data_IF_484867736911
#
_entry.id   IF_484867736911
#
_cell.length_a   1.000
_cell.length_b   1.000
_cell.length_c   1.000
_cell.angle_alpha   90.00
_cell.angle_beta   90.00
_cell.angle_gamma   90.00
#
_symmetry.space_group_name_H-M   'P 1'
#
loop_
_entity.id
_entity.type
_entity.pdbx_description
1 polymer ?
#
# COMPACT_ATOMS: atom_id res chain seq x y z
N UNK A 1 -58.21 24.98 1.53
CA UNK A 1 -57.74 24.63 3.20
C UNK A 1 -58.35 24.89 4.20
N UNK A 2 -58.50 23.85 5.05
CA UNK A 2 -59.70 23.79 6.13
C UNK A 2 -59.19 24.76 7.75
N UNK A 3 -59.76 26.10 7.27
CA UNK A 3 -59.94 27.56 8.47
C UNK A 3 -60.74 27.04 9.79
N UNK A 4 -60.57 26.35 10.57
CA UNK A 4 -61.11 25.23 11.34
C UNK A 4 -60.18 25.92 12.59
N UNK A 5 -61.16 26.68 13.49
CA UNK A 5 -60.83 26.63 14.66
C UNK A 5 -60.14 25.04 15.54
N UNK A 6 -60.60 24.07 15.55
CA UNK A 6 -59.86 23.17 15.96
C UNK A 6 -58.60 23.01 15.36
N UNK A 7 -57.74 23.41 13.80
CA UNK A 7 -56.93 23.06 13.69
C UNK A 7 -55.71 24.17 14.19
N UNK A 8 -55.94 25.68 14.54
CA UNK A 8 -55.46 26.57 15.59
C UNK A 8 -54.51 25.78 16.63
N UNK A 9 -55.84 25.26 17.71
CA UNK A 9 -55.21 24.80 18.62
C UNK A 9 -54.27 23.85 18.97
N UNK A 10 -54.48 22.71 17.57
CA UNK A 10 -53.27 21.95 17.43
C UNK A 10 -51.90 22.28 17.21
N UNK A 11 -52.24 23.62 16.45
CA UNK A 11 -50.76 23.91 16.19
C UNK A 11 -49.94 24.48 17.30
N UNK A 12 -50.97 25.90 18.09
CA UNK A 12 -50.65 25.79 19.39
C UNK A 12 -49.82 25.19 20.30
N UNK A 13 -50.80 24.33 20.21
CA UNK A 13 -50.45 23.13 21.55
C UNK A 13 -49.16 22.27 20.82
N UNK A 14 -48.96 21.95 19.46
CA UNK A 14 -47.56 21.81 18.59
C UNK A 14 -46.40 22.84 19.03
N UNK A 15 -46.61 23.85 19.23
CA UNK A 15 -45.79 25.19 19.01
C UNK A 15 -45.36 25.27 20.74
N UNK A 16 -46.39 25.25 21.56
CA UNK A 16 -45.82 24.92 22.85
C UNK A 16 -45.10 23.81 23.39
N UNK A 17 -45.43 22.64 22.62
CA UNK A 17 -44.63 21.72 22.80
C UNK A 17 -43.26 21.41 22.75
N UNK A 18 -42.67 21.98 21.30
CA UNK A 18 -41.52 22.75 21.08
C UNK A 18 -40.74 23.82 21.82
N UNK A 19 -41.89 24.84 22.61
CA UNK A 19 -40.75 25.95 23.17
C UNK A 19 -40.71 24.73 24.65
N UNK A 20 -41.48 23.64 24.84
CA UNK A 20 -41.19 22.79 26.25
C UNK A 20 -39.98 22.05 25.99
N UNK A 21 -39.12 21.50 25.07
CA UNK A 21 -38.02 21.02 24.66
C UNK A 21 -36.62 21.71 25.42
N UNK A 22 -36.94 23.59 24.83
CA UNK A 22 -35.91 23.83 24.88
C UNK A 22 -36.07 24.62 26.60
N UNK A 23 -34.24 24.44 27.00
CA UNK A 23 -34.28 25.08 28.54
C UNK A 23 -33.49 26.45 29.04
N UNK A 24 -33.66 27.07 29.66
CA UNK A 24 -33.50 28.16 30.10
C UNK A 24 -32.14 28.04 30.73
N UNK A 25 -31.28 29.08 31.30
CA UNK A 25 -29.97 29.02 31.59
C UNK A 25 -29.95 28.11 33.38
N UNK A 26 -31.05 28.02 33.86
CA UNK A 26 -31.37 27.69 35.04
C UNK A 26 -31.74 26.52 34.92
N UNK A 27 -32.11 25.62 33.55
CA UNK A 27 -32.61 24.14 33.28
C UNK A 27 -34.29 23.80 33.34
N UNK A 28 -35.22 25.27 33.27
CA UNK A 28 -36.74 25.56 33.24
C UNK A 28 -37.38 25.46 31.91
N UNK A 29 -37.98 25.14 31.71
CA UNK A 29 -38.80 24.46 29.93
C UNK A 29 -38.84 26.17 30.06
N UNK A 30 -38.74 26.42 28.40
CA UNK A 30 -39.25 28.01 28.09
C UNK A 30 -40.74 27.85 28.02
N UNK A 31 -41.54 28.60 28.30
CA UNK A 31 -43.02 28.89 27.91
C UNK A 31 -43.63 29.18 26.73
N UNK A 32 -44.16 29.55 25.89
CA UNK A 32 -44.66 30.18 24.82
C UNK A 32 -44.52 31.84 25.14
N UNK A 33 -44.14 32.63 24.02
CA UNK A 33 -44.17 34.35 24.51
C UNK A 33 -45.75 34.70 24.66
N UNK A 34 -45.42 35.56 26.12
CA UNK A 34 -46.56 36.28 26.02
C UNK A 34 -47.74 36.93 25.02
N UNK A 35 -46.79 37.41 24.31
CA UNK A 35 -47.34 37.89 22.54
C UNK A 35 -48.13 36.96 21.98
N UNK A 36 -47.53 35.66 22.18
CA UNK A 36 -47.98 34.54 20.99
C UNK A 36 -49.61 33.88 21.71
N UNK A 37 -48.98 33.83 22.91
CA UNK A 37 -50.55 33.38 24.30
C UNK A 37 -51.69 34.59 24.15
N UNK A 38 -51.11 35.77 24.19
CA UNK A 38 -52.69 36.69 24.41
C UNK A 38 -52.62 36.78 23.02
N UNK A 39 -52.82 36.48 21.39
CA UNK A 39 -53.12 36.49 20.42
C UNK A 39 -53.80 35.72 20.44
N UNK A 40 -53.45 34.27 20.58
CA UNK A 40 -54.48 33.25 20.29
C UNK A 40 -55.31 33.34 21.81
N UNK A 41 -55.45 33.63 22.84
CA UNK A 41 -56.88 34.06 23.73
C UNK A 41 -57.95 34.90 22.82
N UNK A 42 -57.14 36.60 22.30
CA UNK A 42 -58.15 37.09 21.87
C UNK A 42 -58.68 36.38 20.22
N UNK A 43 -58.24 35.59 19.71
CA UNK A 43 -58.82 35.12 18.81
C UNK A 43 -59.44 33.58 19.64
N UNK A 44 -59.67 33.41 20.41
CA UNK A 44 -60.72 32.84 21.26
C UNK A 44 -61.85 33.43 22.04
N UNK A 45 -62.02 34.43 21.88
CA UNK A 45 -62.82 35.02 22.48
C UNK A 45 -64.12 35.61 22.09
N UNK A 46 -64.61 36.06 22.86
CA UNK A 46 -66.16 37.09 22.42
C UNK A 46 -66.03 38.30 21.95
N UNK A 47 -66.55 39.04 20.74
CA UNK A 47 -66.82 38.64 19.36
C UNK A 47 -65.56 37.57 18.58
N UNK A 48 -66.23 36.86 18.02
CA UNK A 48 -65.47 35.88 17.27
C UNK A 48 -64.90 36.56 16.35
N UNK A 49 -63.53 36.24 16.23
CA UNK A 49 -62.56 37.01 15.38
C UNK A 49 -63.36 36.66 13.96
N UNK A 50 -62.84 37.62 12.70
CA UNK A 50 -62.61 37.02 11.41
C UNK A 50 -61.64 35.81 10.93
N UNK A 51 -62.67 35.24 9.63
CA UNK A 51 -61.57 34.19 9.17
C UNK A 51 -60.28 34.59 8.76
N UNK A 52 -59.93 35.20 8.05
CA UNK A 52 -58.80 36.27 7.74
C UNK A 52 -57.75 36.20 8.69
N UNK A 53 -58.01 36.69 10.01
CA UNK A 53 -57.07 37.09 11.15
C UNK A 53 -56.91 35.94 11.89
N UNK A 54 -57.50 34.79 11.68
CA UNK A 54 -57.17 33.10 12.05
C UNK A 54 -56.47 32.52 11.60
N UNK A 55 -56.54 32.15 10.30
CA UNK A 55 -55.46 32.49 8.70
C UNK A 55 -54.55 32.66 9.21
N UNK A 56 -54.13 33.89 9.07
CA UNK A 56 -53.03 34.64 9.21
C UNK A 56 -52.36 34.28 10.37
N UNK A 57 -52.75 34.28 11.48
CA UNK A 57 -52.16 33.59 12.79
C UNK A 57 -51.54 32.52 12.61
N UNK A 58 -52.64 31.61 11.92
CA UNK A 58 -52.73 29.93 12.33
C UNK A 58 -51.33 29.70 10.87
N UNK A 59 -50.73 30.60 9.76
CA UNK A 59 -49.55 30.42 9.08
C UNK A 59 -48.58 31.11 9.95
N UNK A 60 -48.92 32.10 11.07
CA UNK A 60 -47.33 33.15 11.37
C UNK A 60 -47.01 31.27 12.57
N UNK A 61 -47.91 30.55 13.12
CA UNK A 61 -47.98 29.64 13.86
C UNK A 61 -47.37 28.40 13.21
N UNK A 62 -47.67 28.17 11.88
CA UNK A 62 -46.82 27.45 11.21
C UNK A 62 -45.43 27.22 10.82
N UNK A 63 -45.54 28.75 10.38
CA UNK A 63 -43.87 29.11 10.37
C UNK A 63 -43.16 29.10 10.97
N UNK A 64 -43.45 29.47 12.43
CA UNK A 64 -42.48 29.15 13.87
C UNK A 64 -42.28 27.85 13.71
N UNK A 65 -43.53 26.95 13.38
CA UNK A 65 -43.02 25.12 13.92
C UNK A 65 -41.79 25.15 12.74
N UNK A 66 -42.23 25.44 11.83
CA UNK A 66 -41.37 24.93 10.44
C UNK A 66 -39.60 25.80 10.45
N UNK A 67 -39.39 26.44 11.41
CA UNK A 67 -38.36 27.85 11.45
C UNK A 67 -37.76 26.71 12.65
N UNK A 68 -38.30 26.21 13.82
CA UNK A 68 -37.44 25.26 14.77
C UNK A 68 -37.07 23.99 14.53
N UNK A 69 -37.73 23.53 13.57
CA UNK A 69 -37.63 21.80 12.68
C UNK A 69 -36.26 22.38 11.86
N UNK A 70 -36.13 23.52 10.79
CA UNK A 70 -35.30 23.84 10.76
C UNK A 70 -33.89 24.00 11.43
N UNK A 71 -34.24 25.02 12.00
CA UNK A 71 -33.04 25.36 13.25
C UNK A 71 -32.40 24.15 13.79
N UNK A 72 -33.41 22.89 14.11
CA UNK A 72 -32.77 21.63 14.76
C UNK A 72 -31.51 21.23 13.56
N UNK A 73 -32.12 20.68 12.19
CA UNK A 73 -31.26 20.23 11.35
C UNK A 73 -29.94 20.96 11.26
N UNK A 74 -29.91 22.66 10.83
CA UNK A 74 -28.77 23.54 11.03
C UNK A 74 -27.94 23.18 12.19
N UNK A 75 -28.70 22.96 13.59
CA UNK A 75 -27.70 22.63 14.49
C UNK A 75 -27.01 21.49 14.76
N UNK A 76 -27.92 19.99 14.33
CA UNK A 76 -27.38 18.54 13.66
C UNK A 76 -26.11 18.84 12.75
N UNK A 77 -26.05 19.45 11.75
CA UNK A 77 -25.33 19.71 10.92
C UNK A 77 -24.11 20.70 11.59
N UNK A 78 -24.22 21.56 12.17
CA UNK A 78 -23.07 22.20 12.94
C UNK A 78 -22.54 21.27 14.12
N UNK A 79 -23.31 20.94 14.89
CA UNK A 79 -22.29 19.79 15.92
C UNK A 79 -21.49 18.89 15.36
N UNK A 80 -21.78 18.05 14.15
CA UNK A 80 -21.19 17.30 13.23
C UNK A 80 -19.91 17.72 12.79
N UNK A 81 -20.00 18.89 12.65
CA UNK A 81 -18.64 19.48 11.64
C UNK A 81 -17.72 20.13 12.76
N UNK A 82 -18.35 20.55 14.40
CA UNK A 82 -17.25 20.78 15.17
C UNK A 82 -16.55 19.03 16.01
N UNK A 83 -17.94 18.05 15.67
CA UNK A 83 -17.03 16.52 16.42
C UNK A 83 -16.26 16.41 15.25
N UNK A 84 -16.75 16.46 14.22
CA UNK A 84 -15.27 16.27 12.84
C UNK A 84 -14.26 17.33 12.83
N UNK A 85 -14.44 18.57 13.27
CA UNK A 85 -13.13 19.34 13.08
C UNK A 85 -12.50 18.71 14.55
N UNK A 86 -13.04 19.01 16.18
CA UNK A 86 -12.75 18.21 16.95
C UNK A 86 -11.34 17.27 17.43
N UNK A 87 -12.25 16.13 16.40
CA UNK A 87 -11.51 14.68 16.40
C UNK A 87 -10.26 14.93 15.63
N UNK A 88 -10.55 15.36 14.40
CA UNK A 88 -9.22 15.65 14.02
C UNK A 88 -8.01 16.38 14.37
N UNK A 89 -7.71 17.79 15.01
CA UNK A 89 -7.27 18.33 15.68
C UNK A 89 -7.01 17.23 17.31
N UNK A 90 -7.80 16.47 17.87
CA UNK A 90 -7.13 15.25 19.29
C UNK A 90 -6.04 14.45 18.25
N UNK A 91 -6.73 13.85 16.75
CA UNK A 91 -5.83 12.70 16.47
C UNK A 91 -4.34 13.42 16.22
N UNK A 92 -4.55 15.17 15.79
CA UNK A 92 -3.14 15.46 15.70
C UNK A 92 -2.23 16.26 17.53
N UNK A 93 -2.93 15.71 18.09
CA UNK A 93 -2.32 15.89 19.40
C UNK A 93 -2.50 17.71 20.01
N UNK A 94 -3.71 18.04 19.31
CA UNK A 94 -3.94 19.27 19.42
C UNK A 94 -5.17 19.81 20.30
N UNK A 95 -5.40 20.99 20.52
CA UNK A 95 -6.62 21.33 21.33
C UNK A 95 -7.57 21.62 20.74
N UNK A 96 -8.75 21.61 20.90
CA UNK A 96 -9.45 22.30 20.06
C UNK A 96 -10.13 23.31 20.71
N UNK A 97 -9.72 24.63 20.23
CA UNK A 97 -9.99 25.90 21.07
C UNK A 97 -10.99 26.69 20.09
N UNK A 98 -12.39 27.03 20.05
CA UNK A 98 -13.05 27.65 19.27
C UNK A 98 -12.37 29.72 19.38
N UNK A 99 -12.21 29.93 18.06
CA UNK A 99 -11.97 31.60 18.01
C UNK A 99 -12.87 32.51 18.61
N UNK A 100 -12.67 33.47 19.08
CA UNK A 100 -13.26 34.64 19.85
C UNK A 100 -14.41 35.04 19.01
N UNK A 101 -14.72 35.17 18.18
CA UNK A 101 -15.82 35.40 17.46
C UNK A 101 -17.24 34.11 17.33
N UNK A 102 -16.84 33.22 17.35
CA UNK A 102 -17.36 31.67 17.19
C UNK A 102 -18.08 31.81 18.56
N UNK A 103 -17.21 31.92 19.75
CA UNK A 103 -17.62 31.95 21.34
C UNK A 103 -18.42 32.85 21.74
N UNK A 104 -18.34 33.88 20.87
CA UNK A 104 -19.16 35.12 21.09
C UNK A 104 -21.05 34.75 20.58
N UNK A 105 -21.05 34.15 19.33
CA UNK A 105 -21.86 33.71 18.83
C UNK A 105 -22.76 33.00 19.72
N UNK A 106 -21.56 31.58 20.59
CA UNK A 106 -22.66 30.92 21.34
C UNK A 106 -22.88 31.52 22.32
N UNK A 107 -22.13 31.80 23.47
CA UNK A 107 -22.24 32.93 24.65
C UNK A 107 -23.68 33.28 23.88
N UNK A 108 -24.28 34.22 23.17
CA UNK A 108 -25.32 34.79 22.98
C UNK A 108 -26.94 34.07 22.90
N UNK A 109 -26.45 32.71 22.70
CA UNK A 109 -27.84 31.66 23.07
C UNK A 109 -29.14 32.07 23.92
N UNK A 110 -28.65 31.93 24.69
CA UNK A 110 -29.40 32.40 26.18
C UNK A 110 -30.15 33.34 26.10
N UNK A 111 -28.90 34.61 25.71
CA UNK A 111 -29.80 35.87 25.52
C UNK A 111 -30.96 35.87 24.59
N UNK A 112 -30.79 35.09 23.40
CA UNK A 112 -32.03 35.30 21.96
C UNK A 112 -33.17 34.10 22.90
N UNK A 113 -32.73 32.91 23.29
CA UNK A 113 -34.15 31.99 23.97
C UNK A 113 -34.69 32.97 25.26
N UNK A 114 -34.41 33.38 26.21
CA UNK A 114 -34.46 34.27 26.99
C UNK A 114 -35.37 36.04 26.67
N UNK A 115 -35.33 36.03 25.61
CA UNK A 115 -35.80 37.04 24.97
C UNK A 115 -37.85 37.00 25.38
N UNK A 116 -38.71 37.85 25.99
CA UNK A 116 -39.84 37.60 25.94
C UNK A 116 -40.27 37.66 24.32
N UNK A 117 -39.59 37.77 23.32
CA UNK A 117 -40.29 37.81 22.07
C UNK A 117 -39.49 36.32 21.24
N UNK A 118 -39.38 35.79 21.57
CA UNK A 118 -38.45 34.62 21.06
C UNK A 118 -39.12 33.41 20.15
N UNK A 119 -38.91 33.39 18.84
CA UNK A 119 -39.28 32.92 18.46
C UNK A 119 -38.39 31.53 17.26
N UNK A 120 -39.06 30.03 16.85
CA UNK A 120 -38.18 29.65 16.39
C UNK A 120 -37.16 30.12 15.03
N UNK A 121 -37.72 31.78 14.63
CA UNK A 121 -37.26 32.29 13.35
C UNK A 121 -35.49 33.01 13.99
N UNK A 122 -35.66 33.28 15.00
CA UNK A 122 -34.82 34.26 16.12
C UNK A 122 -33.81 32.60 16.24
N UNK A 123 -34.22 31.47 16.76
CA UNK A 123 -33.44 30.51 17.03
C UNK A 123 -32.52 29.69 15.58
N UNK A 124 -33.21 29.77 14.37
CA UNK A 124 -32.96 29.35 13.11
C UNK A 124 -31.63 30.56 12.67
N UNK A 125 -32.17 31.95 13.02
CA UNK A 125 -31.18 33.00 12.71
C UNK A 125 -29.78 32.58 13.32
N UNK A 126 -30.23 32.26 14.85
CA UNK A 126 -28.93 32.09 15.50
C UNK A 126 -27.88 30.73 15.25
N UNK A 127 -28.82 29.61 14.74
CA UNK A 127 -28.05 28.35 14.36
C UNK A 127 -27.13 28.62 13.02
N UNK A 128 -27.93 29.72 12.14
CA UNK A 128 -27.45 29.88 10.17
C UNK A 128 -26.14 30.48 10.67
N UNK A 129 -26.20 31.64 11.98
CA UNK A 129 -25.04 33.04 12.35
C UNK A 129 -23.74 31.61 12.65
N UNK A 130 -24.37 30.97 13.56
CA UNK A 130 -22.83 30.14 14.34
C UNK A 130 -22.28 29.29 12.80
N UNK A 131 -23.50 28.08 12.30
CA UNK A 131 -23.17 27.67 10.73
C UNK A 131 -21.73 28.23 10.34
N UNK A 132 -22.17 29.64 9.83
CA UNK A 132 -21.67 30.07 8.94
C UNK A 132 -20.73 30.70 9.03
N UNK A 133 -20.16 30.73 10.63
CA UNK A 133 -18.94 31.30 11.28
C UNK A 133 -18.23 29.93 11.37
N UNK A 134 -18.69 28.87 12.01
CA UNK A 134 -17.73 27.82 12.10
C UNK A 134 -17.57 27.38 10.74
N UNK A 135 -18.47 27.50 9.37
CA UNK A 135 -18.15 27.01 7.99
C UNK A 135 -16.69 27.73 7.92
N UNK A 136 -17.04 29.14 7.48
CA UNK A 136 -15.78 29.68 7.59
C UNK A 136 -14.33 29.28 8.21
N UNK A 137 -14.62 29.02 9.71
CA UNK A 137 -13.15 28.96 10.35
C UNK A 137 -12.90 27.17 9.74
N UNK A 138 -13.55 27.03 9.50
CA UNK A 138 -12.59 24.94 9.73
C UNK A 138 -12.95 24.76 8.25
N UNK A 139 -13.52 25.57 6.63
CA UNK A 139 -12.91 25.31 5.47
C UNK A 139 -11.54 24.99 5.33
N UNK A 140 -10.31 25.85 5.93
CA UNK A 140 -9.62 25.73 5.31
C UNK A 140 -8.55 24.92 6.21
N UNK A 141 -8.88 24.71 7.30
CA UNK A 141 -8.51 23.29 8.14
C UNK A 141 -8.80 22.02 7.55
N UNK A 142 -10.50 21.72 7.45
CA UNK A 142 -10.48 20.44 6.50
C UNK A 142 -9.93 20.28 5.16
N UNK A 143 -9.68 21.28 4.22
CA UNK A 143 -9.03 21.34 3.15
C UNK A 143 -6.83 21.06 3.70
N UNK A 144 -6.34 21.57 4.74
CA UNK A 144 -5.47 21.39 4.76
C UNK A 144 -5.08 19.58 5.58
N UNK A 145 -5.87 19.40 6.52
CA UNK A 145 -6.53 18.16 6.97
C UNK A 145 -6.04 17.25 5.67
N UNK A 146 -6.74 17.57 4.87
CA UNK A 146 -7.51 16.32 3.70
C UNK A 146 -5.84 16.80 2.67
N UNK A 147 -5.46 17.94 2.32
CA UNK A 147 -3.84 17.42 1.58
C UNK A 147 -2.69 16.82 2.24
N UNK A 148 -2.90 17.05 3.79
CA UNK A 148 -1.68 16.50 4.81
C UNK A 148 -1.95 14.76 4.37
N UNK A 149 -3.14 14.11 4.85
CA UNK A 149 -3.19 13.28 4.72
C UNK A 149 -3.22 11.69 2.91
N UNK A 150 -3.20 13.20 1.76
CA UNK A 150 -2.67 13.12 0.58
C UNK A 150 -1.42 12.90 0.51
N UNK A 151 -0.18 13.77 1.28
CA UNK A 151 0.73 14.18 1.14
C UNK A 151 1.08 12.60 2.07
N UNK A 152 1.02 12.50 3.32
CA UNK A 152 1.21 11.47 4.19
C UNK A 152 1.13 9.79 3.41
N UNK A 153 0.08 9.64 2.24
CA UNK A 153 0.08 8.40 1.52
C UNK A 153 1.00 8.24 0.74
N UNK A 154 1.26 9.95 -0.10
CA UNK A 154 1.95 9.37 -1.14
C UNK A 154 3.43 9.40 -0.43
N UNK A 155 4.17 10.30 0.94
CA UNK A 155 5.35 9.71 1.22
C UNK A 155 5.90 8.24 1.23
N UNK A 156 4.48 7.78 2.64
CA UNK A 156 4.98 6.42 2.62
C UNK A 156 5.06 5.19 0.66
N UNK A 157 4.38 5.51 -0.08
CA UNK A 157 4.69 5.28 -1.64
C UNK A 157 5.92 5.41 -1.44
N UNK A 158 6.28 6.91 -1.93
CA UNK A 158 7.79 6.81 -2.00
C UNK A 158 8.77 6.12 -1.50
N UNK A 159 8.99 6.00 -0.13
CA UNK A 159 9.48 5.55 1.37
C UNK A 159 9.70 3.66 0.47
N UNK A 160 8.58 3.53 0.65
CA UNK A 160 8.33 1.82 -0.44
C UNK A 160 9.60 1.95 -1.82
N UNK A 161 9.01 2.55 -2.21
CA UNK A 161 10.07 2.26 -3.63
C UNK A 161 11.40 2.69 -3.74
N UNK A 162 11.83 3.95 -2.86
CA UNK A 162 13.14 4.16 -2.97
C UNK A 162 13.63 2.92 -1.94
N UNK A 163 13.41 2.31 -1.10
CA UNK A 163 13.85 0.64 -0.59
C UNK A 163 14.36 0.06 -1.67
N UNK A 164 13.35 -0.06 -2.70
CA UNK A 164 13.96 -0.89 -3.95
C UNK A 164 15.03 -0.36 -4.69
N UNK A 165 15.73 0.46 -4.69
CA UNK A 165 16.78 1.13 -5.31
C UNK A 165 18.16 0.78 -4.20
N UNK A 166 19.21 0.98 -5.16
CA UNK A 166 20.40 0.39 -4.89
C UNK A 166 21.00 1.75 -4.37
N UNK A 167 21.89 1.62 -3.00
CA UNK A 167 22.63 2.75 -2.69
C UNK A 167 23.24 3.64 -4.22
N UNK A 168 23.98 3.32 -4.74
CA UNK A 168 24.17 3.79 -6.13
C UNK A 168 23.15 4.52 -6.96
N UNK A 169 22.13 3.97 -7.01
CA UNK A 169 21.16 4.78 -8.04
C UNK A 169 20.23 5.72 -7.27
N UNK A 170 20.56 6.26 -5.80
CA UNK A 170 20.02 7.44 -4.84
C UNK A 170 20.96 9.04 -5.07
N UNK A 171 21.65 9.23 -5.85
CA UNK A 171 22.74 10.14 -5.60
C UNK A 171 22.03 11.49 -6.21
N UNK A 172 20.54 11.53 -6.76
CA UNK A 172 19.64 12.49 -7.39
C UNK A 172 18.51 12.38 -6.56
N UNK A 173 18.36 11.33 -5.70
CA UNK A 173 16.97 11.46 -4.92
C UNK A 173 17.31 11.47 -3.69
N UNK A 174 18.11 11.32 -2.74
CA UNK A 174 18.46 11.98 -1.43
C UNK A 174 18.00 12.96 -1.34
N UNK A 175 18.82 14.29 -2.11
CA UNK A 175 18.44 15.82 -2.29
C UNK A 175 16.98 16.12 -2.52
N UNK A 176 16.57 15.28 -3.18
CA UNK A 176 15.32 15.70 -3.61
C UNK A 176 13.67 15.31 -2.16
N UNK A 177 14.44 14.17 -1.85
CA UNK A 177 13.78 13.83 -0.72
C UNK A 177 14.16 14.13 0.76
N UNK A 178 15.57 15.06 0.90
CA UNK A 178 15.39 16.26 2.04
C UNK A 178 14.77 17.16 1.94
N UNK A 179 14.72 17.93 0.39
CA UNK A 179 13.61 18.75 0.00
C UNK A 179 12.34 18.70 0.25
N UNK A 180 11.91 17.26 0.14
CA UNK A 180 10.42 16.85 0.22
C UNK A 180 10.06 16.78 1.77
N UNK A 181 11.30 16.32 2.91
CA UNK A 181 11.03 16.35 4.32
C UNK A 181 11.36 17.42 4.92
N UNK A 182 11.71 18.52 4.61
CA UNK A 182 12.08 19.99 4.91
C UNK A 182 10.24 20.23 5.22
N UNK A 183 10.28 20.42 3.32
CA UNK A 183 8.61 21.41 2.90
C UNK A 183 7.50 20.66 3.88
N UNK A 184 7.76 19.27 4.15
CA UNK A 184 6.76 18.65 4.90
C UNK A 184 6.78 19.03 6.48
N UNK A 185 7.87 19.22 7.05
CA UNK A 185 8.20 19.71 8.27
C UNK A 185 7.47 21.33 8.59
N UNK A 186 7.60 21.69 7.87
CA UNK A 186 7.19 23.66 7.36
C UNK A 186 5.78 23.13 7.26
N UNK A 187 5.06 22.61 6.36
CA UNK A 187 3.40 22.36 6.19
C UNK A 187 3.01 21.54 7.83
N UNK A 188 3.72 20.46 8.35
CA UNK A 188 3.03 19.84 9.74
C UNK A 188 3.47 21.09 10.88
N UNK A 189 4.52 21.86 11.08
CA UNK A 189 4.25 23.25 12.02
C UNK A 189 3.22 24.06 11.90
N UNK A 190 3.02 24.75 10.26
CA UNK A 190 1.52 25.49 10.25
C UNK A 190 0.91 24.82 10.79
N UNK A 191 0.72 23.32 10.34
CA UNK A 191 -0.67 22.99 11.12
C UNK A 191 -0.82 22.82 12.55
N UNK A 192 0.30 22.81 13.27
CA UNK A 192 0.42 22.37 15.11
C UNK A 192 0.26 24.02 15.14
N UNK A 193 0.54 25.08 14.49
CA UNK A 193 0.38 26.89 14.78
C UNK A 193 -1.14 27.08 14.27
N UNK A 194 -2.07 26.20 13.66
CA UNK A 194 -3.34 26.50 13.20
C UNK A 194 -3.54 27.54 11.90
N UNK A 195 -2.59 27.49 11.28
CA UNK A 195 -2.39 28.39 9.80
C UNK A 195 -2.52 27.66 9.22
N UNK A 196 -4.27 27.63 8.73
CA UNK A 196 -4.35 26.54 7.96
C UNK A 196 -4.33 26.78 6.77
N UNK A 197 -5.01 28.11 6.34
CA UNK A 197 -4.51 28.63 4.86
C UNK A 197 -3.13 28.35 4.18
N UNK A 198 -1.94 28.79 4.92
CA UNK A 198 -0.44 28.93 4.81
C UNK A 198 -0.34 27.22 4.60
N UNK A 199 -1.03 26.13 6.06
CA UNK A 199 -0.57 24.98 5.86
C UNK A 199 -0.74 24.54 4.54
N UNK A 200 -2.16 24.78 3.96
CA UNK A 200 -3.10 24.28 2.88
C UNK A 200 -1.79 24.29 2.02
N UNK A 201 -1.47 25.78 1.38
CA UNK A 201 -0.91 26.00 0.40
C UNK A 201 0.75 25.21 0.55
N UNK A 202 1.48 25.11 1.59
CA UNK A 202 2.79 24.04 1.76
C UNK A 202 2.42 22.72 1.56
N UNK A 203 1.30 22.22 2.04
CA UNK A 203 0.96 20.73 1.50
C UNK A 203 0.99 20.87 -0.42
N UNK A 204 0.08 21.92 -0.83
CA UNK A 204 0.05 22.10 -2.30
C UNK A 204 1.85 21.87 -2.75
N UNK A 205 2.31 22.63 -2.44
CA UNK A 205 4.03 22.39 -2.68
C UNK A 205 4.63 21.02 -2.70
N UNK A 206 4.33 20.35 -1.01
CA UNK A 206 4.85 19.36 -1.11
C UNK A 206 4.23 18.52 -2.16
N UNK A 207 3.25 18.00 -2.61
CA UNK A 207 2.28 17.41 -3.12
C UNK A 207 3.32 17.65 -4.50
N UNK A 208 3.49 18.20 -5.40
CA UNK A 208 4.02 19.10 -6.38
C UNK A 208 5.56 18.42 -5.81
N UNK A 209 6.30 18.63 -5.00
CA UNK A 209 7.57 17.98 -4.72
C UNK A 209 7.56 16.12 -4.74
N UNK A 210 6.67 15.64 -4.01
CA UNK A 210 6.07 14.29 -3.95
C UNK A 210 5.90 13.32 -5.38
N UNK A 211 5.43 14.40 -6.19
CA UNK A 211 4.96 13.91 -7.49
C UNK A 211 6.51 13.45 -8.56
N UNK A 212 7.28 15.05 -8.24
CA UNK A 212 8.57 14.92 -9.02
C UNK A 212 9.47 13.99 -8.17
N UNK A 213 9.83 13.50 -7.37
CA UNK A 213 10.18 12.66 -6.60
C UNK A 213 9.62 11.11 -6.96
N UNK A 214 8.41 10.89 -6.97
CA UNK A 214 7.75 9.69 -7.13
C UNK A 214 8.31 8.99 -8.87
N UNK A 215 8.19 10.00 -9.88
CA UNK A 215 8.86 10.08 -11.36
C UNK A 215 10.19 9.40 -11.54
N UNK A 216 11.37 10.21 -10.28
CA UNK A 216 12.28 10.21 -10.29
C UNK A 216 12.65 9.07 -10.31
N UNK A 217 12.12 8.37 -8.34
CA UNK A 217 12.14 7.14 -8.32
C UNK A 217 11.99 5.88 -9.12
N UNK A 218 10.41 6.20 -10.08
CA UNK A 218 9.72 5.01 -10.78
C UNK A 218 11.01 4.97 -12.05
N UNK A 219 11.28 6.34 -12.57
CA UNK A 219 12.57 6.32 -13.58
C UNK A 219 13.55 5.38 -13.35
N UNK A 220 14.21 5.38 -12.11
CA UNK A 220 14.76 4.80 -11.64
C UNK A 220 14.90 2.85 -11.50
N UNK A 221 13.62 2.68 -10.94
CA UNK A 221 13.32 1.28 -10.81
C UNK A 221 13.30 0.58 -12.13
N UNK A 222 12.82 1.24 -13.34
CA UNK A 222 12.56 0.80 -14.93
C UNK A 222 14.02 0.81 -15.53
N UNK A 223 14.56 1.77 -15.09
CA UNK A 223 16.14 1.79 -15.38
C UNK A 223 16.95 0.34 -14.92
N UNK A 224 16.84 -0.11 -13.53
CA UNK A 224 17.27 -1.28 -12.77
C UNK A 224 16.70 -2.63 -13.37
N UNK A 225 15.16 -2.54 -13.93
CA UNK A 225 14.39 -3.49 -14.39
C UNK A 225 15.07 -3.87 -15.04
N UNK A 226 15.51 -2.96 -16.31
CA UNK A 226 15.88 -3.41 -17.64
C UNK A 226 17.00 -3.90 -17.83
N UNK A 227 17.76 -3.16 -16.39
CA UNK A 227 19.43 -3.90 -16.81
C UNK A 227 19.47 -5.18 -16.15
N UNK A 228 18.76 -5.72 -15.32
CA UNK A 228 18.30 -7.01 -14.25
C UNK A 228 18.09 -8.03 -15.55
N UNK A 229 17.24 -7.35 -16.38
CA UNK A 229 16.57 -7.95 -17.97
C UNK A 229 17.85 -8.87 -18.30
N UNK A 230 18.37 -7.16 -18.98
CA UNK A 230 20.04 -7.67 -19.22
C UNK A 230 20.78 -8.36 -19.27
N UNK A 231 20.99 -8.57 -18.14
CA UNK A 231 21.94 -9.46 -16.79
C UNK A 231 21.10 -11.08 -16.86
N UNK A 232 20.08 -11.13 -16.90
CA UNK A 232 19.52 -12.19 -16.72
C UNK A 232 19.16 -13.19 -18.11
N UNK A 233 19.17 -12.13 -19.28
CA UNK A 233 19.43 -12.76 -20.88
C UNK A 233 21.01 -13.50 -20.68
N UNK A 234 22.12 -12.66 -20.82
CA UNK A 234 23.14 -12.93 -20.70
C UNK A 234 23.66 -13.72 -20.00
N UNK A 235 23.06 -14.24 -19.02
CA UNK A 235 23.19 -15.11 -18.21
C UNK A 235 23.04 -16.72 -18.84
N UNK A 236 21.55 -16.35 -19.16
CA UNK A 236 20.93 -17.69 -19.70
C UNK A 236 21.63 -18.20 -21.06
N UNK A 237 22.10 -17.02 -21.57
CA UNK A 237 23.17 -17.63 -23.17
C UNK A 237 24.41 -17.98 -22.67
N UNK A 238 25.37 -17.56 -21.67
CA UNK A 238 26.15 -18.69 -20.83
C UNK A 238 25.88 -19.58 -20.13
N UNK A 239 24.69 -19.72 -19.99
CA UNK A 239 24.23 -21.50 -19.23
C UNK A 239 23.89 -22.19 -20.69
N UNK A 240 22.92 -22.18 -21.37
CA UNK A 240 22.91 -22.61 -22.91
C UNK A 240 24.28 -23.39 -23.37
N UNK A 241 25.15 -22.09 -23.73
CA UNK A 241 26.46 -22.71 -23.85
C UNK A 241 27.27 -23.84 -23.41
N UNK A 242 27.30 -23.63 -21.99
CA UNK A 242 28.03 -24.65 -20.85
C UNK A 242 27.24 -25.89 -21.29
N UNK A 243 26.10 -25.81 -20.98
CA UNK A 243 24.85 -26.93 -21.30
C UNK A 243 24.85 -27.81 -22.65
N UNK A 244 25.24 -27.44 -24.04
CA UNK A 244 25.98 -27.67 -24.65
C UNK A 244 27.53 -28.63 -24.99
N UNK A 245 28.29 -27.43 -23.85
CA UNK A 245 29.99 -28.22 -23.71
C UNK A 245 29.37 -29.57 -23.01
N UNK A 246 29.20 -29.62 -21.92
CA UNK A 246 28.41 -30.93 -21.18
C UNK A 246 28.13 -31.86 -21.36
N UNK A 247 27.39 -31.85 -22.83
CA UNK A 247 27.01 -33.03 -23.35
C UNK A 247 27.57 -33.13 -24.29
N UNK A 248 28.44 -32.52 -25.02
CA UNK A 248 29.50 -32.74 -26.00
C UNK A 248 30.73 -33.63 -25.07
N UNK A 249 31.20 -33.68 -23.57
CA UNK A 249 32.11 -34.22 -22.88
C UNK A 249 30.89 -35.23 -22.72
N UNK A 250 30.04 -35.17 -22.49
CA UNK A 250 29.40 -36.77 -22.35
C UNK A 250 29.23 -37.65 -23.14
N UNK A 251 29.07 -37.47 -24.27
CA UNK A 251 29.06 -38.21 -25.66
C UNK A 251 30.90 -38.60 -26.08
N UNK A 252 31.56 -37.62 -25.54
CA UNK A 252 33.19 -38.13 -25.72
C UNK A 252 33.47 -38.80 -24.69
N UNK A 253 32.89 -38.84 -23.30
CA UNK A 253 33.11 -39.41 -22.52
C UNK A 253 32.40 -40.99 -22.75
N UNK A 254 31.15 -41.22 -23.59
CA UNK A 254 30.39 -42.31 -24.11
C UNK A 254 31.18 -43.27 -25.02
N UNK A 255 31.77 -42.34 -26.37
CA UNK A 255 32.93 -42.99 -27.01
C UNK A 255 33.76 -43.89 -26.79
N UNK A 256 33.59 -45.11 -27.56
CA UNK A 256 34.02 -46.55 -27.13
C UNK A 256 35.66 -45.85 -27.08
N UNK A 257 36.45 -46.41 -26.39
CA UNK A 257 38.02 -46.68 -26.67
C UNK A 257 37.83 -47.41 -27.90
N UNK A 258 38.50 -47.11 -29.20
CA UNK A 258 38.88 -47.89 -30.37
C UNK A 258 38.97 -48.77 -30.36
N UNK A 259 38.59 -49.99 -30.40
CA UNK A 259 38.88 -51.22 -30.44
C UNK A 259 39.55 -51.51 -32.31
N UNK A 260 41.05 -51.28 -32.12
CA UNK A 260 41.47 -52.25 -33.34
C UNK A 260 41.63 -53.53 -32.72
N UNK A 261 41.03 -54.23 -33.41
CA UNK A 261 40.73 -55.75 -32.91
C UNK A 261 42.54 -56.65 -33.22
N UNK A 262 43.05 -56.07 -32.24
CA UNK A 262 45.02 -56.66 -32.87
C UNK A 262 44.05 -58.82 -32.85
N UNK A 263 44.18 -58.72 -34.37
CA UNK A 263 43.78 -60.32 -34.82
C UNK A 263 44.90 -61.27 -34.28
N UNK A 264 45.61 -61.15 -33.48
CA UNK A 264 46.56 -61.87 -32.65
C UNK A 264 46.85 -61.53 -31.55
N UNK A 265 46.16 -62.21 -30.30
CA UNK A 265 46.56 -62.29 -29.15
C UNK A 265 47.48 -63.72 -29.10
N UNK A 266 48.36 -63.33 -28.40
CA UNK A 266 48.42 -64.87 -27.66
C UNK A 266 47.76 -65.26 -26.75
N UNK A 267 46.84 -64.54 -26.07
CA UNK A 267 45.82 -65.10 -24.88
C UNK A 267 44.61 -65.84 -25.55
N UNK A 268 44.45 -65.87 -27.04
CA UNK A 268 43.55 -66.27 -27.63
C UNK A 268 43.57 -67.72 -28.10
N UNK A 269 44.96 -68.24 -28.20
CA UNK A 269 45.48 -69.46 -28.14
C UNK A 269 45.87 -69.52 -26.51
N UNK A 270 45.91 -69.02 -25.68
CA UNK A 270 46.52 -69.63 -24.71
C UNK A 270 44.73 -69.58 -23.58
N UNK A 271 44.40 -70.46 -23.56
CA UNK A 271 42.85 -70.30 -22.37
C UNK A 271 43.38 -70.24 -21.23
N UNK A 272 42.68 -69.21 -20.30
CA UNK A 272 42.69 -68.74 -19.34
C UNK A 272 42.47 -70.26 -18.25
N UNK A 273 43.40 -70.65 -17.14
CA UNK A 273 43.15 -71.70 -16.24
C UNK A 273 42.63 -70.97 -15.34
N UNK A 274 41.72 -72.29 -14.96
CA UNK A 274 40.78 -72.15 -13.34
C UNK A 274 41.44 -72.35 -12.65
N UNK A 275 42.61 -71.80 -11.40
CA UNK A 275 43.31 -71.79 -10.29
C UNK A 275 41.91 -71.46 -9.05
N UNK A 276 42.15 -72.66 -8.33
CA UNK A 276 41.52 -72.45 -6.73
C UNK A 276 41.67 -71.27 -6.25
N UNK A 277 41.41 -70.14 -5.82
CA UNK A 277 42.00 -68.65 -5.27
C UNK A 277 41.67 -69.94 -3.72
N UNK A 278 42.95 -70.04 -2.73
CA UNK A 278 42.79 -70.54 -1.40
C UNK A 278 42.56 -68.79 -0.50
N UNK A 279 42.71 -67.98 -1.10
CA UNK A 279 41.90 -66.95 -0.30
C UNK A 279 40.15 -66.57 0.08
N UNK A 280 40.07 -66.68 -1.52
CA UNK A 280 38.09 -66.53 -1.38
C UNK A 280 37.50 -67.64 -1.62
N UNK A 281 38.58 -69.19 -1.69
CA UNK A 281 37.54 -70.25 -1.62
C UNK A 281 36.49 -70.52 -2.65
N UNK A 282 37.02 -70.26 -3.81
CA UNK A 282 36.52 -70.30 -5.54
C UNK A 282 37.48 -70.31 -6.53
N UNK A 283 37.03 -70.82 -7.70
CA UNK A 283 38.04 -70.91 -8.72
C UNK A 283 37.82 -69.82 -9.61
N UNK A 284 39.01 -68.94 -10.00
CA UNK A 284 39.61 -67.91 -10.59
C UNK A 284 40.07 -68.29 -11.98
N UNK A 285 39.08 -67.35 -13.09
CA UNK A 285 40.17 -67.78 -14.21
C UNK A 285 40.91 -66.77 -14.15
N UNK A 286 42.19 -67.25 -14.05
CA UNK A 286 43.58 -66.39 -14.27
C UNK A 286 44.86 -66.33 -15.43
N UNK A 287 44.91 -65.53 -16.08
CA UNK A 287 46.13 -65.80 -17.14
C UNK A 287 47.20 -67.07 -16.86
N UNK A 288 46.98 -68.21 -17.64
CA UNK A 288 48.25 -68.76 -18.79
C UNK A 288 49.66 -67.82 -18.82
N UNK A 289 50.08 -67.73 -17.60
CA UNK A 289 51.39 -67.06 -17.68
C UNK A 289 52.67 -68.24 -18.10
N UNK A 290 52.58 -69.48 -18.44
CA UNK A 290 53.36 -70.58 -19.06
C UNK A 290 52.89 -70.37 -20.50
N UNK A 291 52.08 -70.25 -20.67
CA UNK A 291 51.27 -70.46 -22.37
C UNK A 291 51.92 -68.89 -22.97
N UNK A 292 51.72 -67.73 -22.20
CA UNK A 292 52.10 -66.26 -22.71
C UNK A 292 53.47 -66.14 -22.49
N UNK A 293 54.24 -67.42 -22.17
CA UNK A 293 55.86 -66.90 -22.55
C UNK A 293 56.51 -67.61 -23.48
N UNK A 294 55.77 -68.23 -24.28
CA UNK A 294 56.36 -68.95 -25.87
C UNK A 294 55.96 -67.79 -27.15
N UNK A 295 55.35 -66.14 -26.42
CA UNK A 295 55.07 -65.67 -27.81
C UNK A 295 56.21 -64.92 -28.31
N UNK A 296 56.62 -64.68 -29.42
CA UNK A 296 57.53 -63.86 -29.67
C UNK A 296 57.51 -62.35 -29.57
N UNK A 297 59.11 -62.04 -29.18
CA UNK A 297 58.98 -60.88 -28.94
C UNK A 297 58.27 -59.85 -30.13
N UNK A 298 57.79 -59.99 -30.94
CA UNK A 298 56.74 -59.41 -32.06
C UNK A 298 55.59 -59.46 -31.52
N UNK A 299 54.84 -60.07 -30.65
CA UNK A 299 53.75 -60.24 -30.40
C UNK A 299 53.70 -59.31 -28.99
N UNK A 300 54.73 -59.31 -27.79
CA UNK A 300 54.66 -59.05 -27.14
C UNK A 300 54.88 -57.85 -27.29
N UNK A 301 55.84 -57.29 -28.19
CA UNK A 301 55.87 -55.65 -28.28
C UNK A 301 54.31 -55.06 -28.45
N UNK A 302 53.48 -55.94 -29.39
CA UNK A 302 52.02 -55.03 -29.76
C UNK A 302 51.33 -55.38 -29.08
N UNK A 303 51.27 -56.29 -27.97
CA UNK A 303 50.42 -56.57 -26.58
C UNK A 303 50.79 -55.26 -25.78
N UNK A 304 52.11 -54.87 -25.67
CA UNK A 304 52.82 -53.79 -24.91
C UNK A 304 52.03 -52.28 -25.39
N UNK A 305 51.95 -52.33 -27.01
CA UNK A 305 51.41 -51.26 -27.35
C UNK A 305 50.04 -51.35 -27.55
N UNK A 306 49.03 -52.14 -27.25
CA UNK A 306 47.73 -52.36 -26.92
C UNK A 306 47.36 -51.65 -25.89
N UNK A 307 48.28 -52.33 -24.56
CA UNK A 307 47.85 -52.10 -23.23
C UNK A 307 48.46 -50.66 -23.31
N UNK A 308 49.65 -49.75 -23.48
CA UNK A 308 49.71 -48.18 -23.76
C UNK A 308 48.65 -47.48 -24.28
N UNK A 309 48.14 -48.02 -25.55
CA UNK A 309 47.15 -47.04 -26.15
C UNK A 309 45.87 -47.08 -25.06
N UNK A 310 45.66 -48.38 -24.69
CA UNK A 310 44.22 -48.66 -23.37
C UNK A 310 44.30 -47.72 -22.21
N UNK A 311 45.61 -47.75 -21.93
CA UNK A 311 45.91 -46.80 -20.63
C UNK A 311 45.63 -45.19 -20.94
N UNK A 312 46.24 -44.77 -22.35
CA UNK A 312 45.73 -43.80 -22.90
C UNK A 312 44.49 -43.19 -23.01
N UNK A 313 44.09 -44.09 -23.88
CA UNK A 313 42.34 -43.52 -23.82
C UNK A 313 41.77 -43.57 -22.51
N UNK A 314 42.04 -44.24 -21.43
CA UNK A 314 41.20 -44.45 -19.85
C UNK A 314 41.98 -43.49 -19.56
N UNK A 315 43.17 -42.75 -19.38
CA UNK A 315 43.70 -41.86 -18.69
C UNK A 315 42.60 -39.84 -19.94
N UNK A 316 42.57 -40.66 -20.81
CA UNK A 316 41.85 -39.02 -21.65
C UNK A 316 40.64 -39.49 -21.14
N UNK A 317 39.37 -40.42 -20.86
CA UNK A 317 38.29 -40.70 -20.16
C UNK A 317 38.28 -39.99 -18.87
N UNK A 318 39.14 -39.87 -18.00
CA UNK A 318 39.62 -39.63 -16.81
C UNK A 318 39.81 -38.15 -16.85
N UNK A 319 40.55 -37.33 -17.93
CA UNK A 319 40.33 -35.93 -18.36
C UNK A 319 39.07 -35.74 -18.68
N UNK A 320 38.36 -35.78 -19.72
CA UNK A 320 36.97 -36.08 -20.43
C UNK A 320 35.89 -35.70 -18.84
N UNK A 321 36.13 -36.57 -18.04
CA UNK A 321 35.30 -36.45 -17.01
C UNK A 321 35.72 -35.30 -15.91
N UNK A 322 36.70 -35.08 -15.61
CA UNK A 322 36.84 -34.20 -15.05
C UNK A 322 36.59 -33.14 -15.40
N UNK A 323 36.58 -32.39 -16.77
CA UNK A 323 36.73 -31.02 -17.34
C UNK A 323 35.39 -31.04 -17.62
N UNK A 324 34.60 -31.99 -17.62
CA UNK A 324 32.90 -32.26 -17.63
C UNK A 324 32.26 -32.03 -16.21
N UNK A 325 32.71 -32.56 -14.92
CA UNK A 325 32.17 -32.16 -14.03
C UNK A 325 32.73 -30.68 -13.35
N UNK A 326 34.01 -29.99 -13.66
CA UNK A 326 34.27 -29.00 -13.74
C UNK A 326 32.98 -27.80 -14.83
N UNK A 327 32.57 -28.20 -15.45
CA UNK A 327 31.85 -27.15 -16.32
C UNK A 327 30.56 -27.57 -15.56
N UNK A 328 29.94 -28.54 -15.50
CA UNK A 328 28.65 -28.75 -14.45
C UNK A 328 28.58 -27.81 -13.18
N UNK A 329 29.41 -28.18 -12.07
CA UNK A 329 30.40 -27.23 -11.28
C UNK A 329 29.45 -25.22 -11.38
N UNK A 330 30.51 -24.87 -12.98
CA UNK A 330 30.38 -23.74 -13.35
C UNK A 330 28.85 -23.36 -13.64
N UNK A 331 27.89 -24.25 -14.19
CA UNK A 331 26.62 -24.10 -14.51
C UNK A 331 25.51 -23.82 -13.25
N UNK A 332 25.88 -24.87 -12.36
CA UNK A 332 25.45 -24.80 -10.78
C UNK A 332 25.70 -23.57 -10.39
N UNK A 333 26.34 -22.94 -10.30
CA UNK A 333 26.73 -21.74 -10.10
C UNK A 333 26.19 -20.32 -10.66
N UNK A 334 26.25 -20.42 -11.67
CA UNK A 334 25.68 -19.75 -12.57
C UNK A 334 23.95 -19.70 -12.70
N UNK A 335 22.88 -21.19 -12.20
CA UNK A 335 21.84 -20.82 -11.76
C UNK A 335 21.36 -20.67 -10.66
N UNK A 336 22.64 -20.53 -9.80
CA UNK A 336 22.07 -19.70 -8.72
C UNK A 336 21.91 -18.77 -8.52
N UNK A 337 23.03 -17.61 -9.33
CA UNK A 337 23.22 -16.09 -9.99
C UNK A 337 21.50 -16.18 -10.65
N UNK A 338 21.08 -16.96 -11.64
CA UNK A 338 20.23 -16.96 -12.45
C UNK A 338 18.81 -16.57 -11.44
N UNK A 339 18.52 -17.36 -10.40
CA UNK A 339 17.39 -17.83 -9.52
C UNK A 339 17.50 -16.23 -8.37
N UNK A 340 18.31 -15.85 -7.63
CA UNK A 340 18.53 -14.50 -7.40
C UNK A 340 18.58 -13.65 -8.20
N UNK A 341 18.69 -13.44 -9.34
CA UNK A 341 18.15 -11.80 -10.67
C UNK A 341 16.62 -12.19 -10.66
N UNK A 342 16.02 -13.17 -10.56
CA UNK A 342 14.94 -13.80 -10.72
C UNK A 342 13.58 -13.41 -9.89
N UNK A 343 14.70 -13.21 -8.62
CA UNK A 343 13.62 -12.99 -7.22
C UNK A 343 13.99 -11.43 -6.86
N UNK A 344 14.60 -10.89 -7.17
CA UNK A 344 15.49 -9.14 -7.41
C UNK A 344 14.23 -8.71 -8.76
N UNK A 345 14.25 -9.21 -9.62
CA UNK A 345 13.13 -8.96 -10.52
C UNK A 345 11.46 -9.11 -10.39
N UNK A 346 11.44 -9.74 -9.80
CA UNK A 346 9.82 -10.39 -9.23
C UNK A 346 9.86 -9.20 -7.85
N UNK A 347 10.81 -9.18 -6.82
CA UNK A 347 10.59 -7.83 -5.63
C UNK A 347 10.57 -6.51 -6.59
N UNK A 348 10.81 -6.17 -7.74
CA UNK A 348 11.13 -4.71 -8.34
C UNK A 348 9.27 -4.93 -9.60
N UNK A 349 8.81 -6.13 -9.51
CA UNK A 349 7.83 -5.89 -10.11
C UNK A 349 6.72 -5.71 -9.60
N UNK A 350 6.86 -5.92 -8.37
CA UNK A 350 5.43 -5.60 -7.36
C UNK A 350 5.32 -4.07 -7.10
N UNK A 351 5.25 -3.46 -7.85
CA UNK A 351 5.02 -2.07 -7.76
C UNK A 351 3.38 -1.42 -7.76
#
# INVERSE_FOLDING_TARGET
MDNDPASLTKHIETLQGIYGQYRDRHGKPLSLPSSIKNRYQSLSSDPAPSQNEVSDFTQEVQQNIADFIEAEKVSDKTNRTLDLFSMNLLKLGMKSELPVNIKAIDASYFDIIESDTFTGGDLLTYHLRYQMALSDYTEDAFKALEARQTVMRLGRKLDINAAKLASADTAGIAKDTEKFIAAMNEAEDLTKQQKWSAATHEFEQVLILANQLATKIEEKLVQRHATKVTELEALNTKINRLEKRIEGYADDFKAPCQKTIVDYSCAEQCPERREWDVIFNHYKNVPDYPCLSQCNNAQQEKQASFDQEQAACFDEKRRIKSKGLQLISERDSLLNNQNRLLDELQDLSRL
#
